data_IF_476807405074
#
_entry.id   IF_476807405074
#
_cell.length_a   1.000
_cell.length_b   1.000
_cell.length_c   1.000
_cell.angle_alpha   90.00
_cell.angle_beta   90.00
_cell.angle_gamma   90.00
#
_symmetry.space_group_name_H-M   'P 1'
#
loop_
_entity.id
_entity.type
_entity.pdbx_description
1 polymer ?
#
# COMPACT_ATOMS: atom_id res chain seq x y z
N UNK A 1 26.24 33.87 -20.66
CA UNK A 1 25.43 34.52 -19.47
C UNK A 1 25.12 33.42 -18.78
N UNK A 2 25.60 32.78 -17.75
CA UNK A 2 25.70 31.50 -17.08
C UNK A 2 24.07 31.41 -16.25
N UNK A 3 23.57 30.58 -16.93
CA UNK A 3 22.21 29.57 -16.47
C UNK A 3 22.58 29.67 -15.44
N UNK A 4 22.53 30.13 -14.14
CA UNK A 4 22.58 29.58 -12.65
C UNK A 4 21.27 28.60 -11.89
N UNK A 5 20.89 27.31 -12.52
CA UNK A 5 20.19 26.28 -12.55
C UNK A 5 19.92 26.49 -10.61
N UNK A 6 19.24 27.40 -10.63
CA UNK A 6 18.23 27.31 -9.51
C UNK A 6 17.92 25.68 -8.74
N UNK A 7 18.88 25.16 -8.07
CA UNK A 7 18.06 23.59 -7.18
C UNK A 7 17.69 24.26 -6.50
N UNK A 8 16.03 24.04 -6.61
CA UNK A 8 14.69 24.42 -6.45
C UNK A 8 15.23 22.61 -5.51
N UNK A 9 15.49 22.48 -3.94
CA UNK A 9 15.55 21.52 -3.21
C UNK A 9 14.09 20.89 -2.73
N UNK A 10 12.86 21.19 -3.26
CA UNK A 10 12.00 20.64 -2.95
C UNK A 10 11.43 18.98 -2.77
N UNK A 11 10.69 18.29 -1.96
CA UNK A 11 10.13 17.45 -2.30
C UNK A 11 10.78 16.39 -1.61
N UNK A 12 11.77 15.82 -2.06
CA UNK A 12 12.50 14.53 -1.54
C UNK A 12 12.66 14.55 0.04
N UNK A 13 12.41 15.11 1.19
CA UNK A 13 11.82 14.86 2.42
C UNK A 13 11.09 14.97 3.04
N UNK A 14 10.15 15.90 1.91
CA UNK A 14 8.77 16.28 2.49
C UNK A 14 7.70 15.12 2.85
N UNK A 15 7.86 14.28 1.39
CA UNK A 15 7.28 13.29 1.46
C UNK A 15 7.44 12.09 2.25
N UNK A 16 8.25 12.03 2.41
CA UNK A 16 9.39 11.14 4.32
C UNK A 16 7.97 11.66 5.38
N UNK A 17 8.29 12.87 5.20
CA UNK A 17 7.66 13.11 7.08
C UNK A 17 6.13 12.83 6.80
N UNK A 18 5.86 13.45 5.47
CA UNK A 18 3.78 12.94 5.18
C UNK A 18 3.90 11.24 5.36
N UNK A 19 5.18 10.51 5.32
CA UNK A 19 4.93 9.14 5.45
C UNK A 19 4.90 8.45 6.81
N UNK A 20 5.96 9.17 7.69
CA UNK A 20 5.80 9.18 9.53
C UNK A 20 5.03 9.71 9.72
N UNK A 21 3.96 11.26 9.36
CA UNK A 21 3.13 11.48 9.67
C UNK A 21 1.43 11.28 9.55
N UNK A 22 1.57 9.86 9.13
CA UNK A 22 -0.21 9.46 8.64
C UNK A 22 -0.74 8.67 10.02
N UNK A 23 -1.99 9.30 9.61
CA UNK A 23 -3.11 9.20 9.99
C UNK A 23 -3.70 7.39 10.88
N UNK A 24 -3.22 6.76 11.83
CA UNK A 24 -3.09 5.26 12.17
C UNK A 24 -4.31 5.29 12.85
N UNK A 25 -5.20 6.12 13.72
CA UNK A 25 -6.57 5.55 14.32
C UNK A 25 -7.40 6.32 13.69
N UNK A 26 -8.34 5.18 13.07
CA UNK A 26 -9.81 6.03 12.22
C UNK A 26 -10.51 6.95 13.13
N UNK A 27 -10.92 6.56 14.14
CA UNK A 27 -10.98 7.97 15.10
C UNK A 27 -10.44 9.31 14.77
N UNK A 28 -9.07 9.63 14.43
CA UNK A 28 -8.43 10.55 14.94
C UNK A 28 -9.38 11.10 12.97
N UNK A 29 -9.49 10.05 12.21
CA UNK A 29 -9.90 10.50 10.72
C UNK A 29 -10.62 10.65 11.00
N UNK A 30 -11.98 10.27 12.00
CA UNK A 30 -13.77 10.84 12.06
C UNK A 30 -13.49 12.44 12.52
N UNK A 31 -12.68 13.00 13.70
CA UNK A 31 -12.65 14.01 14.53
C UNK A 31 -12.08 15.18 13.68
N UNK A 32 -11.22 14.44 12.74
CA UNK A 32 -10.61 15.75 11.53
C UNK A 32 -11.84 16.12 10.48
N UNK A 33 -12.66 15.41 10.48
CA UNK A 33 -14.05 15.33 9.41
C UNK A 33 -15.16 15.98 9.71
N UNK A 34 -14.66 15.77 11.33
CA UNK A 34 -16.31 16.06 12.46
C UNK A 34 -17.63 15.08 11.67
N UNK A 35 -16.79 13.97 12.07
CA UNK A 35 -17.72 12.69 12.03
C UNK A 35 -17.89 11.74 13.10
N UNK A 36 -17.44 12.50 14.06
CA UNK A 36 -17.31 11.78 15.86
C UNK A 36 -18.40 11.28 15.99
N UNK A 37 -19.70 12.35 15.41
CA UNK A 37 -21.21 11.37 15.76
C UNK A 37 -21.70 10.32 15.08
N UNK A 38 -21.31 10.16 14.06
CA UNK A 38 -21.22 9.16 13.19
C UNK A 38 -21.38 7.43 13.66
N UNK A 39 -22.67 7.06 14.33
CA UNK A 39 -22.21 5.80 15.21
C UNK A 39 -21.66 4.77 14.36
N UNK A 40 -22.30 4.70 13.00
CA UNK A 40 -22.08 3.61 12.00
C UNK A 40 -20.33 3.61 11.55
N UNK A 41 -20.02 4.84 11.62
CA UNK A 41 -18.51 4.75 11.07
C UNK A 41 -17.42 4.27 12.55
N UNK A 42 -17.81 4.77 13.22
CA UNK A 42 -17.18 4.36 14.82
C UNK A 42 -17.36 2.80 14.87
N UNK A 43 -18.12 1.97 14.97
CA UNK A 43 -18.36 0.76 15.20
C UNK A 43 -17.71 0.20 14.56
N UNK A 44 -16.59 0.60 13.12
CA UNK A 44 -15.82 -0.42 12.51
C UNK A 44 -14.43 -0.33 12.86
N UNK A 45 -14.01 0.97 13.63
CA UNK A 45 -12.56 1.35 14.59
C UNK A 45 -11.86 -0.05 14.70
N UNK A 46 -12.12 -0.95 15.14
CA UNK A 46 -11.82 -2.01 15.53
C UNK A 46 -10.90 -2.80 14.22
N UNK A 47 -11.86 -2.78 13.26
CA UNK A 47 -11.36 -3.51 12.32
C UNK A 47 -9.85 -2.85 11.30
N UNK A 48 -9.03 -1.92 11.94
CA UNK A 48 -7.70 -1.78 11.81
C UNK A 48 -7.01 -3.03 12.61
N UNK A 49 -7.94 -3.70 13.44
CA UNK A 49 -7.15 -5.07 13.90
C UNK A 49 -6.51 -5.86 12.64
N UNK A 50 -7.58 -6.04 11.78
CA UNK A 50 -8.07 -7.00 11.06
C UNK A 50 -6.78 -6.84 9.40
N UNK A 51 -6.95 -5.41 9.70
CA UNK A 51 -5.38 -4.88 8.71
C UNK A 51 -5.49 -3.37 9.14
N UNK A 52 -3.76 -2.59 9.22
CA UNK A 52 -3.75 -1.89 10.08
C UNK A 52 -4.34 -0.30 9.06
N UNK A 53 -5.04 0.57 9.98
CA UNK A 53 -5.19 1.60 9.35
C UNK A 53 -3.92 2.73 9.26
N UNK A 54 -3.93 3.27 7.89
CA UNK A 54 -3.11 4.56 7.17
C UNK A 54 -3.56 5.06 6.27
N UNK A 55 -3.89 6.56 6.84
CA UNK A 55 -4.01 7.34 5.55
C UNK A 55 -3.32 8.70 5.98
N UNK A 56 -2.79 9.27 4.95
CA UNK A 56 -2.08 10.38 5.23
C UNK A 56 -2.43 12.03 5.28
N UNK A 57 -2.29 12.54 6.00
CA UNK A 57 -2.93 13.89 6.08
C UNK A 57 -3.33 14.36 5.02
N UNK A 58 -2.71 14.48 4.02
CA UNK A 58 -2.16 15.10 2.75
C UNK A 58 -3.91 14.57 1.60
N UNK A 59 -4.08 13.38 2.25
CA UNK A 59 -5.19 12.74 1.48
C UNK A 59 -6.23 12.49 1.85
N UNK A 60 -6.24 12.66 3.52
CA UNK A 60 -7.07 12.94 4.05
C UNK A 60 -8.26 14.89 4.16
N UNK A 61 -7.21 15.64 3.79
CA UNK A 61 -7.79 17.08 3.42
C UNK A 61 -8.21 17.09 2.18
N UNK A 62 -8.52 16.17 1.16
CA UNK A 62 -8.89 15.92 -0.51
C UNK A 62 -10.27 15.60 0.27
N UNK A 63 -10.64 15.00 1.57
CA UNK A 63 -12.33 14.80 1.37
C UNK A 63 -13.16 15.64 1.77
N UNK A 64 -14.44 15.88 1.89
CA UNK A 64 -15.59 16.88 2.07
C UNK A 64 -15.45 16.46 3.89
N UNK A 65 -15.31 17.47 4.08
CA UNK A 65 -15.70 18.03 5.88
C UNK A 65 -17.13 17.47 6.37
N UNK A 66 -17.88 16.61 6.89
CA UNK A 66 -18.80 16.42 7.64
C UNK A 66 -19.69 15.47 6.53
N UNK A 67 -19.09 15.20 5.46
CA UNK A 67 -19.77 14.47 4.25
C UNK A 67 -19.48 12.96 4.68
N UNK A 68 -19.89 11.82 5.08
CA UNK A 68 -20.06 10.33 5.52
C UNK A 68 -19.81 9.52 4.59
N UNK A 69 -20.60 10.25 3.29
CA UNK A 69 -20.87 9.25 2.00
C UNK A 69 -19.66 9.76 1.13
N UNK A 70 -18.07 10.66 1.45
CA UNK A 70 -17.30 11.07 0.55
C UNK A 70 -16.59 9.71 0.05
N UNK A 71 -16.35 10.06 -1.55
CA UNK A 71 -15.44 8.99 -1.65
C UNK A 71 -14.26 8.32 -1.20
N UNK A 72 -13.18 9.13 -0.90
CA UNK A 72 -11.65 8.88 -0.68
C UNK A 72 -12.38 8.36 0.56
N UNK A 73 -12.92 9.32 1.91
CA UNK A 73 -13.16 8.68 3.02
C UNK A 73 -13.53 6.96 2.76
N UNK A 74 -14.59 6.51 2.19
CA UNK A 74 -15.17 5.01 1.73
C UNK A 74 -13.83 4.32 1.47
N UNK A 75 -12.80 4.75 1.18
CA UNK A 75 -11.89 3.61 0.47
C UNK A 75 -10.96 3.59 1.86
N UNK A 76 -10.93 4.27 2.79
CA UNK A 76 -9.77 4.30 3.72
C UNK A 76 -10.09 4.14 5.26
N UNK A 77 -11.74 4.78 5.44
CA UNK A 77 -12.25 4.20 6.57
C UNK A 77 -12.75 2.75 7.04
N UNK A 78 -12.23 1.99 8.04
CA UNK A 78 -12.43 0.68 8.73
C UNK A 78 -14.46 1.11 9.01
N UNK A 79 -14.47 -0.36 8.28
CA UNK A 79 -16.12 -0.68 8.74
C UNK A 79 -16.21 -1.94 8.96
N UNK A 80 -17.46 -1.82 10.14
CA UNK A 80 -18.01 -3.57 10.88
C UNK A 80 -17.98 -4.01 10.19
N UNK A 81 -18.24 -4.20 8.65
CA UNK A 81 -18.42 -5.50 7.49
C UNK A 81 -17.40 -5.91 6.96
N UNK A 82 -16.29 -5.72 7.89
CA UNK A 82 -15.10 -5.66 7.44
C UNK A 82 -14.90 -7.56 8.46
N UNK A 83 -15.73 -7.46 9.49
CA UNK A 83 -15.71 -8.44 10.30
C UNK A 83 -16.50 -9.80 9.70
N UNK A 84 -17.69 -9.57 7.91
CA UNK A 84 -18.38 -10.72 7.85
C UNK A 84 -17.87 -11.64 7.17
N UNK A 85 -17.54 -12.66 7.36
CA UNK A 85 -17.51 -13.64 6.31
C UNK A 85 -18.60 -13.58 5.39
N UNK A 86 -18.23 -13.42 4.12
CA UNK A 86 -18.76 -13.85 2.69
C UNK A 86 -18.72 -15.15 1.98
N UNK A 87 -19.61 -15.92 2.00
CA UNK A 87 -19.07 -17.78 0.99
C UNK A 87 -18.61 -17.31 -0.23
N UNK A 88 -17.67 -17.71 -0.30
CA UNK A 88 -17.08 -17.80 -1.53
C UNK A 88 -15.81 -16.81 -0.88
N UNK A 89 -15.64 -16.55 0.03
CA UNK A 89 -14.72 -15.66 0.21
C UNK A 89 -12.78 -16.08 0.38
N UNK A 90 -11.94 -15.64 -0.38
CA UNK A 90 -10.45 -16.00 -0.15
C UNK A 90 -9.97 -14.97 0.63
N UNK A 91 -8.97 -15.34 1.30
CA UNK A 91 -7.65 -14.52 1.36
C UNK A 91 -6.84 -14.40 0.60
N UNK A 92 -6.62 -15.30 -0.06
CA UNK A 92 -5.97 -15.58 -2.04
C UNK A 92 -6.89 -15.50 -2.64
N UNK A 93 -7.58 -14.54 -3.00
CA UNK A 93 -8.33 -14.53 -4.37
C UNK A 93 -7.44 -14.56 -5.87
N UNK A 94 -6.24 -14.39 -6.10
CA UNK A 94 -5.38 -14.21 -6.95
C UNK A 94 -4.33 -15.65 -7.67
N UNK A 95 -4.34 -16.35 -5.84
CA UNK A 95 -3.50 -17.59 -6.01
C UNK A 95 -2.23 -16.92 -5.74
N UNK A 96 -1.65 -15.85 -5.40
CA UNK A 96 -0.19 -15.19 -4.97
C UNK A 96 0.77 -15.61 -4.08
N UNK A 97 -0.08 -16.41 -2.72
CA UNK A 97 0.68 -16.74 -1.90
C UNK A 97 2.28 -17.53 -1.43
N UNK A 98 2.24 -18.26 -3.39
CA UNK A 98 3.06 -19.05 -3.65
C UNK A 98 4.38 -17.98 -4.70
N UNK A 99 5.17 -17.69 -4.36
CA UNK A 99 6.36 -16.93 -4.93
C UNK A 99 7.36 -18.35 -5.28
N UNK A 100 7.79 -17.95 -6.89
CA UNK A 100 8.65 -19.20 -7.60
C UNK A 100 10.09 -18.55 -7.05
N UNK A 101 10.36 -17.61 -6.53
CA UNK A 101 11.55 -17.25 -5.82
C UNK A 101 11.14 -16.02 -4.45
N UNK A 102 11.91 -15.98 -3.41
CA UNK A 102 11.03 -15.08 -2.83
C UNK A 102 10.83 -13.68 -3.21
N UNK A 103 9.18 -12.56 -3.09
CA UNK A 103 9.24 -11.39 -3.49
C UNK A 103 9.27 -11.33 -5.42
N UNK A 104 8.74 -12.57 -5.82
CA UNK A 104 8.83 -12.67 -7.66
C UNK A 104 7.70 -13.35 -7.66
N UNK A 105 6.67 -13.39 -8.72
CA UNK A 105 5.72 -13.60 -9.04
C UNK A 105 5.63 -14.16 -10.06
N UNK A 106 4.99 -15.39 -10.60
CA UNK A 106 5.30 -15.76 -12.22
C UNK A 106 4.59 -16.58 -12.28
N UNK A 107 3.22 -15.56 -12.66
CA UNK A 107 1.63 -16.54 -12.92
C UNK A 107 1.79 -16.39 -14.67
N UNK A 108 2.38 -15.41 -15.06
CA UNK A 108 2.50 -15.92 -16.96
C UNK A 108 3.28 -15.66 -17.34
N UNK A 109 3.33 -16.27 -18.59
CA UNK A 109 4.58 -16.60 -19.91
C UNK A 109 5.56 -15.58 -19.76
N UNK A 110 5.26 -14.66 -20.08
CA UNK A 110 6.04 -14.05 -20.69
C UNK A 110 6.32 -12.47 -19.67
N UNK A 111 5.43 -12.41 -18.28
CA UNK A 111 5.63 -11.19 -17.30
C UNK A 111 5.64 -11.94 -16.03
N UNK A 112 6.42 -11.21 -15.52
CA UNK A 112 6.87 -11.54 -13.62
C UNK A 112 6.15 -10.58 -12.90
N UNK A 113 5.85 -10.38 -11.92
CA UNK A 113 5.64 -9.44 -10.41
C UNK A 113 6.30 -9.54 -9.97
N UNK A 114 7.71 -8.12 -9.33
CA UNK A 114 8.56 -8.23 -8.28
C UNK A 114 7.81 -7.55 -7.33
N UNK A 115 8.39 -7.97 -5.27
CA UNK A 115 7.57 -7.36 -4.78
C UNK A 115 8.84 -6.49 -4.53
N UNK A 116 8.75 -4.71 -4.43
CA UNK A 116 9.96 -4.48 -3.93
C UNK A 116 9.90 -3.28 -2.89
N UNK A 117 8.50 -3.58 -2.22
CA UNK A 117 8.21 -2.78 -1.02
C UNK A 117 7.17 -3.33 -0.50
N UNK A 118 6.11 -3.79 0.52
CA UNK A 118 5.43 -4.37 1.16
C UNK A 118 4.45 -3.43 2.04
N UNK A 119 4.92 -2.47 2.29
CA UNK A 119 3.78 -1.81 2.81
C UNK A 119 3.29 -0.31 1.46
N UNK A 120 1.91 0.57 1.98
CA UNK A 120 1.42 1.86 1.17
C UNK A 120 1.55 2.80 2.17
N UNK A 121 1.35 3.65 1.11
CA UNK A 121 1.21 5.05 2.07
C UNK A 121 -0.09 5.08 2.49
N UNK A 122 -1.48 5.39 2.16
CA UNK A 122 -2.48 4.34 2.15
C UNK A 122 -2.97 3.14 2.23
N UNK A 123 -3.40 2.57 3.35
CA UNK A 123 -3.87 1.19 2.98
C UNK A 123 -5.51 1.25 2.95
N UNK A 124 -5.95 0.41 1.45
CA UNK A 124 -7.13 1.05 1.20
C UNK A 124 -7.97 -0.32 1.99
N UNK A 125 -9.09 -0.45 2.14
CA UNK A 125 -10.18 -1.57 2.92
C UNK A 125 -10.46 -1.90 2.13
N UNK A 126 -10.15 -1.99 0.12
CA UNK A 126 -10.49 -2.89 -0.64
C UNK A 126 -8.99 -3.74 -1.33
N UNK A 127 -7.69 -3.62 -0.49
CA UNK A 127 -6.91 -3.48 -0.98
C UNK A 127 -7.12 -5.72 -0.92
N UNK A 128 -6.84 -6.28 -2.42
CA UNK A 128 -6.74 -7.82 -2.48
C UNK A 128 -5.34 -8.20 -2.13
N UNK A 129 -4.11 -7.74 -1.49
CA UNK A 129 -2.82 -7.85 -1.09
C UNK A 129 -3.00 -7.33 0.34
N UNK A 130 -4.17 -7.66 1.31
CA UNK A 130 -3.91 -7.34 2.65
C UNK A 130 -4.07 -8.38 3.57
N UNK A 131 -3.88 -9.57 2.99
CA UNK A 131 -3.50 -10.91 3.64
C UNK A 131 -1.65 -11.46 3.22
N UNK A 132 -1.32 -11.04 2.38
CA UNK A 132 -0.22 -11.65 1.56
C UNK A 132 1.05 -11.33 2.76
N UNK A 133 1.79 -11.88 2.49
CA UNK A 133 2.86 -12.88 3.34
C UNK A 133 4.19 -11.84 2.97
N UNK A 134 4.16 -10.56 3.48
CA UNK A 134 5.26 -9.74 3.14
C UNK A 134 6.46 -10.05 3.79
N UNK A 135 6.73 -10.45 4.44
CA UNK A 135 7.68 -10.88 5.72
C UNK A 135 8.61 -11.94 5.03
N UNK A 136 8.05 -12.57 4.37
CA UNK A 136 8.54 -13.81 3.62
C UNK A 136 9.16 -13.37 2.34
N UNK A 137 8.67 -12.51 2.09
CA UNK A 137 8.74 -11.82 0.43
C UNK A 137 9.12 -10.36 0.20
N UNK A 138 10.20 -10.11 1.27
CA UNK A 138 10.59 -8.83 1.64
C UNK A 138 11.38 -8.56 -0.17
N UNK A 139 11.42 -6.99 -0.26
CA UNK A 139 12.19 -6.78 -0.86
C UNK A 139 13.62 -5.97 -0.21
N UNK A 140 14.10 -7.10 -0.30
CA UNK A 140 15.42 -6.66 0.29
C UNK A 140 16.91 -7.35 -1.00
N UNK A 141 18.10 -7.13 -0.68
CA UNK A 141 18.95 -7.01 -2.21
C UNK A 141 19.01 -8.67 -1.86
N UNK A 142 19.19 -9.60 -1.09
CA UNK A 142 19.33 -11.12 -1.10
C UNK A 142 17.89 -11.71 -2.29
N UNK A 143 16.75 -11.10 -1.80
CA UNK A 143 15.88 -11.99 -2.57
C UNK A 143 15.91 -10.93 -4.22
N UNK A 144 16.38 -9.90 -4.31
CA UNK A 144 16.25 -9.18 -5.78
C UNK A 144 17.65 -9.68 -6.28
N UNK A 145 18.39 -10.38 -5.89
CA UNK A 145 19.87 -11.18 -6.72
C UNK A 145 19.34 -12.73 -7.09
N UNK A 146 18.00 -13.32 -6.45
CA UNK A 146 17.60 -14.22 -6.52
C UNK A 146 16.67 -14.10 -7.20
N UNK A 147 15.66 -12.84 -7.51
CA UNK A 147 15.10 -12.58 -8.73
C UNK A 147 15.62 -12.33 -10.18
N UNK A 148 16.42 -11.76 -10.31
CA UNK A 148 17.86 -11.25 -10.76
C UNK A 148 17.84 -12.45 -11.65
N UNK A 149 18.34 -13.63 -10.92
CA UNK A 149 19.04 -14.48 -11.23
C UNK A 149 18.01 -15.54 -12.05
N UNK A 150 16.69 -15.54 -11.12
CA UNK A 150 15.42 -16.25 -12.14
C UNK A 150 15.25 -15.71 -13.28
N UNK A 151 15.01 -14.33 -13.62
CA UNK A 151 14.44 -14.03 -14.29
C UNK A 151 15.63 -14.00 -15.88
N UNK A 152 17.02 -13.83 -15.49
CA UNK A 152 17.97 -14.16 -16.39
C UNK A 152 18.10 -15.64 -17.22
N UNK A 153 17.36 -16.69 -16.33
CA UNK A 153 16.97 -18.18 -16.66
C UNK A 153 15.85 -18.26 -17.52
N UNK A 154 14.67 -17.22 -17.70
CA UNK A 154 13.57 -16.97 -18.14
C UNK A 154 13.67 -16.17 -19.71
N UNK A 155 14.14 -16.60 -20.48
CA UNK A 155 14.23 -15.85 -21.02
C UNK A 155 12.82 -15.46 -22.27
N UNK A 156 11.70 -16.09 -21.57
CA UNK A 156 10.37 -15.13 -22.61
C UNK A 156 9.94 -14.46 -21.52
N UNK A 157 10.55 -14.20 -20.38
CA UNK A 157 10.12 -13.05 -19.44
C UNK A 157 10.79 -11.22 -20.69
N UNK A 158 9.72 -10.55 -21.11
CA UNK A 158 9.82 -9.71 -21.71
C UNK A 158 9.25 -8.44 -20.93
N UNK A 159 8.71 -8.73 -19.81
CA UNK A 159 8.09 -7.29 -18.77
C UNK A 159 8.05 -7.82 -16.99
N UNK A 160 8.71 -7.21 -16.68
CA UNK A 160 8.73 -6.89 -15.12
C UNK A 160 7.95 -6.32 -14.52
N UNK A 161 6.93 -6.05 -14.02
CA UNK A 161 6.18 -5.35 -13.14
C UNK A 161 6.79 -4.93 -11.49
N UNK A 162 6.90 -3.78 -11.19
CA UNK A 162 7.33 -3.35 -10.11
C UNK A 162 6.58 -3.16 -9.04
N UNK A 163 6.18 -3.82 -7.76
CA UNK A 163 4.90 -4.23 -6.83
C UNK A 163 5.19 -3.98 -5.10
N UNK A 164 4.18 -4.82 -4.70
CA UNK A 164 4.28 -4.99 -3.61
C UNK A 164 2.81 -4.40 -3.11
N UNK A 165 3.07 -3.47 -1.48
CA UNK A 165 2.29 -3.08 -1.40
C UNK A 165 2.34 -1.38 -2.62
N UNK A 166 3.28 -0.44 -2.06
CA UNK A 166 3.74 1.12 -3.20
C UNK A 166 4.85 0.85 -3.27
N UNK A 167 5.36 0.46 -4.81
CA UNK A 167 6.29 0.39 -5.24
C UNK A 167 7.44 1.96 -5.22
N UNK A 168 6.61 2.88 -4.93
CA UNK A 168 7.50 4.10 -5.52
C UNK A 168 7.61 4.70 -3.62
N UNK A 169 7.26 3.91 -2.57
CA UNK A 169 7.65 3.64 -1.24
C UNK A 169 9.10 3.32 -0.65
N UNK A 170 9.86 3.24 -1.85
CA UNK A 170 11.11 2.54 -1.39
C UNK A 170 12.11 3.57 -1.48
N UNK A 171 12.97 3.77 -0.53
CA UNK A 171 13.84 4.82 -0.43
C UNK A 171 15.04 4.47 -1.84
N UNK A 172 15.18 5.26 -2.42
CA UNK A 172 16.72 5.14 -3.35
C UNK A 172 18.00 5.07 -2.12
N UNK A 173 18.24 3.94 -2.62
CA UNK A 173 19.80 4.14 -1.56
C UNK A 173 20.52 4.36 -2.47
N UNK A 174 20.79 5.69 -2.19
CA UNK A 174 22.35 6.51 -2.61
C UNK A 174 23.15 5.51 -1.59
N UNK A 175 23.67 4.74 -3.45
CA UNK A 175 25.20 4.08 -3.02
C UNK A 175 26.21 5.08 -3.03
#
# INVERSE_FOLDING_TARGET
>A
MTHIITRHTPAREDWLHQLADVITDPMQLLQLLRLEGQTGLREGAEARRLFPFRVPRAFAARMVTGDPDDPLLRQVITAREEFSLAPGYSTDPLEEQHSVVPGLLHKYHNRALMLVKGGCAVNCRYCFRRHFHYQENQGNKTNWLRAAAYIRQHPELNEIILSGGDPLMGRSVNG
#
